data_IF_546539719112
#
_entry.id   IF_546539719112
#
_cell.length_a   1.000
_cell.length_b   1.000
_cell.length_c   1.000
_cell.angle_alpha   90.00
_cell.angle_beta   90.00
_cell.angle_gamma   90.00
#
_symmetry.space_group_name_H-M   'P 1'
#
loop_
_entity.id
_entity.type
_entity.pdbx_description
1 polymer ?
#
# COMPACT_ATOMS: atom_id res chain seq x y z
N UNK A 1 24.12 12.72 21.79
CA UNK A 1 25.00 12.46 20.66
C UNK A 1 24.59 11.63 19.66
N UNK A 2 23.57 12.62 18.75
CA UNK A 2 22.58 11.24 17.77
C UNK A 2 24.31 11.25 16.75
N UNK A 3 24.05 9.71 16.71
CA UNK A 3 24.96 9.18 15.62
C UNK A 3 24.63 9.90 14.21
N UNK A 4 25.02 10.71 13.34
CA UNK A 4 25.05 11.61 12.22
C UNK A 4 24.06 9.94 10.89
N UNK A 5 24.97 8.97 11.36
CA UNK A 5 24.52 8.06 10.27
C UNK A 5 23.36 7.42 10.01
N UNK A 6 22.73 7.35 10.91
CA UNK A 6 21.40 6.19 11.32
C UNK A 6 19.82 6.77 11.12
N UNK A 7 19.51 7.84 11.35
CA UNK A 7 18.87 8.77 11.04
C UNK A 7 18.74 9.19 9.20
N UNK A 8 20.23 8.95 8.83
CA UNK A 8 20.59 10.05 7.80
C UNK A 8 19.91 8.10 6.47
N UNK A 9 19.98 7.15 7.04
CA UNK A 9 19.73 5.95 6.16
C UNK A 9 18.27 5.82 5.96
N UNK A 10 17.34 6.06 6.69
CA UNK A 10 15.72 6.39 6.39
C UNK A 10 15.31 6.95 5.63
N UNK A 11 16.06 8.61 5.68
CA UNK A 11 16.26 10.18 4.62
C UNK A 11 16.46 9.56 3.61
N UNK A 12 16.93 8.73 3.06
CA UNK A 12 17.46 7.88 1.78
C UNK A 12 16.43 7.62 1.50
N UNK A 13 15.98 6.59 2.10
CA UNK A 13 14.90 5.61 1.55
C UNK A 13 13.11 6.32 1.89
N UNK A 14 12.91 7.57 2.21
CA UNK A 14 12.00 8.15 2.51
C UNK A 14 10.94 8.35 1.59
N UNK A 15 10.82 8.64 -0.03
CA UNK A 15 10.51 8.98 -0.31
C UNK A 15 10.13 7.96 -1.33
N UNK A 16 10.85 6.68 -1.38
CA UNK A 16 10.76 5.69 -2.28
C UNK A 16 9.11 4.70 -1.65
N UNK A 17 8.54 5.59 -0.53
CA UNK A 17 7.53 4.69 -0.24
C UNK A 17 6.09 5.21 -1.14
N UNK A 18 5.91 6.31 -1.03
CA UNK A 18 5.21 7.00 -2.54
C UNK A 18 5.24 6.49 -3.95
N UNK A 19 6.46 6.54 -4.34
CA UNK A 19 7.18 6.00 -5.61
C UNK A 19 7.09 4.89 -5.95
N UNK A 20 7.12 3.98 -4.94
CA UNK A 20 6.98 2.37 -5.49
C UNK A 20 5.45 2.27 -4.90
N UNK A 21 4.66 3.00 -4.40
CA UNK A 21 3.20 2.70 -4.08
C UNK A 21 2.60 3.08 -5.27
N UNK A 22 2.76 4.10 -5.93
CA UNK A 22 2.09 4.71 -6.96
C UNK A 22 2.31 3.79 -7.90
N UNK A 23 3.88 3.30 -8.18
CA UNK A 23 4.02 2.59 -9.08
C UNK A 23 3.18 0.71 -9.42
N UNK A 24 3.25 0.62 -8.28
CA UNK A 24 2.38 -0.57 -7.73
C UNK A 24 0.67 -0.34 -8.13
N UNK A 25 0.53 0.89 -7.91
CA UNK A 25 -0.87 1.02 -7.39
C UNK A 25 -1.52 1.31 -9.64
N UNK A 26 -0.31 1.74 -10.36
CA UNK A 26 -0.63 1.71 -11.98
C UNK A 26 -0.74 0.87 -12.73
N UNK A 27 -0.21 -0.54 -11.92
CA UNK A 27 -1.02 -1.87 -12.72
C UNK A 27 -2.46 -2.25 -12.35
N UNK A 28 -2.82 -1.69 -11.03
CA UNK A 28 -4.17 -2.19 -11.01
C UNK A 28 -5.31 -0.90 -11.43
N UNK A 29 -5.03 -0.02 -11.43
CA UNK A 29 -5.72 1.02 -12.56
C UNK A 29 -5.99 0.69 -13.97
N UNK A 30 -4.61 0.27 -14.66
CA UNK A 30 -4.71 0.39 -15.53
C UNK A 30 -5.57 -1.34 -16.07
N UNK A 31 -5.15 -2.25 -15.09
CA UNK A 31 -5.40 -3.68 -15.52
C UNK A 31 -7.16 -4.55 -14.94
N UNK A 32 -7.42 -3.39 -13.63
CA UNK A 32 -8.80 -4.53 -13.21
C UNK A 32 -10.22 -4.09 -13.46
N UNK A 33 -10.26 -3.16 -14.04
CA UNK A 33 -11.76 -3.03 -15.03
C UNK A 33 -11.41 -4.35 -16.08
N UNK A 34 -10.63 -4.11 -16.95
CA UNK A 34 -10.27 -5.34 -17.98
C UNK A 34 -10.37 -6.64 -17.20
N UNK A 35 -9.77 -7.15 -16.01
CA UNK A 35 -9.80 -8.51 -15.21
C UNK A 35 -10.93 -8.42 -15.19
N UNK A 36 -11.55 -7.45 -14.47
CA UNK A 36 -13.14 -8.06 -13.81
C UNK A 36 -14.25 -8.52 -14.90
N UNK A 37 -13.97 -7.61 -16.02
CA UNK A 37 -14.91 -8.00 -17.21
C UNK A 37 -14.81 -9.30 -18.13
N UNK A 38 -13.18 -9.90 -17.94
CA UNK A 38 -13.20 -11.07 -18.55
C UNK A 38 -13.29 -12.14 -17.91
N UNK A 39 -13.50 -12.43 -16.46
CA UNK A 39 -13.03 -13.12 -15.81
C UNK A 39 -14.66 -12.93 -14.76
N UNK A 40 -15.69 -12.42 -15.28
CA UNK A 40 -16.94 -12.24 -14.47
C UNK A 40 -17.66 -13.56 -14.48
N UNK A 41 -17.67 -14.16 -15.28
CA UNK A 41 -18.33 -16.18 -14.95
C UNK A 41 -17.54 -16.56 -14.01
N UNK A 42 -16.29 -16.88 -13.45
CA UNK A 42 -15.37 -17.77 -13.40
C UNK A 42 -15.28 -17.01 -11.39
N UNK A 43 -15.49 -15.47 -11.48
CA UNK A 43 -15.33 -14.81 -10.48
C UNK A 43 -16.88 -15.48 -9.55
N UNK A 44 -17.98 -14.90 -10.39
CA UNK A 44 -19.36 -15.15 -9.89
C UNK A 44 -19.32 -16.60 -9.09
N UNK A 45 -18.38 -17.70 -10.09
CA UNK A 45 -18.76 -19.18 -9.83
C UNK A 45 -17.89 -19.15 -8.53
N UNK A 46 -16.51 -19.07 -8.25
CA UNK A 46 -15.63 -19.22 -7.45
C UNK A 46 -15.41 -17.97 -5.94
N UNK A 47 -15.66 -17.42 -6.56
CA UNK A 47 -15.12 -15.95 -5.58
C UNK A 47 -16.51 -14.64 -5.62
N UNK A 48 -17.70 -15.36 -5.54
CA UNK A 48 -18.69 -13.92 -5.57
C UNK A 48 -18.69 -13.09 -4.92
N UNK A 49 -17.98 -13.02 -3.84
CA UNK A 49 -17.50 -11.74 -3.05
C UNK A 49 -17.01 -10.85 -3.57
N UNK A 50 -15.85 -10.92 -4.53
CA UNK A 50 -15.15 -10.09 -5.27
C UNK A 50 -16.01 -9.24 -6.28
N UNK A 51 -16.97 -9.63 -7.10
CA UNK A 51 -18.18 -8.96 -7.21
C UNK A 51 -19.02 -8.17 -6.66
N UNK A 52 -19.51 -8.87 -5.79
CA UNK A 52 -20.23 -8.16 -4.57
C UNK A 52 -19.24 -6.76 -4.07
N UNK A 53 -18.25 -6.98 -3.87
CA UNK A 53 -17.33 -5.60 -3.33
C UNK A 53 -17.02 -4.58 -4.35
N UNK A 54 -17.16 -5.00 -5.53
CA UNK A 54 -16.79 -4.43 -6.83
C UNK A 54 -17.58 -4.06 -7.40
N UNK A 55 -18.90 -3.82 -7.02
CA UNK A 55 -19.75 -3.74 -7.83
C UNK A 55 -20.24 -2.24 -8.03
N UNK A 56 -20.25 -1.65 -7.64
CA UNK A 56 -19.75 0.05 -8.03
C UNK A 56 -18.91 0.22 -8.42
N UNK A 57 -17.52 -0.45 -9.23
CA UNK A 57 -16.26 -0.03 -9.42
C UNK A 57 -16.49 0.99 -10.89
N UNK A 58 -15.68 1.76 -10.67
CA UNK A 58 -15.01 2.84 -12.12
C UNK A 58 -13.89 2.81 -11.77
N UNK A 59 -13.01 3.03 -13.07
CA UNK A 59 -11.20 3.02 -13.46
C UNK A 59 -11.33 4.72 -12.43
N UNK A 60 -12.44 5.43 -12.46
CA UNK A 60 -11.97 6.78 -12.36
C UNK A 60 -12.47 6.93 -10.70
N UNK A 61 -13.28 6.26 -10.15
CA UNK A 61 -13.38 5.77 -8.79
C UNK A 61 -12.24 5.22 -8.59
N UNK A 62 -11.76 4.14 -8.69
CA UNK A 62 -10.30 3.76 -8.11
C UNK A 62 -9.07 4.23 -8.42
N UNK A 63 -9.14 5.29 -9.42
CA UNK A 63 -7.69 6.32 -9.61
C UNK A 63 -8.11 7.36 -8.55
N UNK A 64 -8.95 8.05 -7.75
CA UNK A 64 -9.35 8.29 -6.89
C UNK A 64 -9.07 7.98 -5.94
N UNK A 65 -9.47 6.77 -5.13
CA UNK A 65 -8.76 6.44 -4.45
C UNK A 65 -7.43 6.08 -4.19
N UNK A 66 -6.46 5.22 -4.76
CA UNK A 66 -5.66 5.39 -5.19
C UNK A 66 -4.74 7.09 -4.78
N UNK A 67 -5.19 8.14 -5.64
CA UNK A 67 -5.02 9.72 -4.82
C UNK A 67 -4.77 9.81 -3.73
N UNK A 68 -6.22 9.15 -3.11
CA UNK A 68 -6.17 9.68 -1.98
C UNK A 68 -5.13 9.37 -1.09
N UNK A 69 -5.08 7.65 -1.36
CA UNK A 69 -3.38 6.44 -0.85
C UNK A 69 -2.22 7.28 -0.97
N UNK A 70 -2.00 7.90 -2.15
CA UNK A 70 -0.50 8.28 -2.59
C UNK A 70 -0.39 9.29 -1.70
N UNK A 71 -1.62 10.37 -1.62
CA UNK A 71 -1.74 12.02 -0.43
C UNK A 71 -1.05 11.25 0.28
N UNK A 72 -1.73 10.20 1.20
CA UNK A 72 -1.33 9.69 2.71
C UNK A 72 0.04 9.52 2.69
N UNK A 73 0.55 8.41 1.61
CA UNK A 73 2.04 7.78 1.96
C UNK A 73 2.95 9.16 1.77
N UNK A 74 2.80 10.23 1.42
CA UNK A 74 3.37 11.52 0.64
C UNK A 74 2.93 12.24 2.32
N UNK A 75 2.46 12.64 2.55
CA UNK A 75 2.04 13.03 4.41
C UNK A 75 3.08 12.47 5.30
N UNK A 76 2.78 11.01 5.38
CA UNK A 76 3.40 9.91 6.34
C UNK A 76 5.02 10.46 6.06
N UNK A 77 5.79 10.50 4.77
CA UNK A 77 6.61 10.48 4.57
C UNK A 77 7.30 11.86 4.10
N UNK A 78 6.73 12.74 4.35
CA UNK A 78 6.88 14.33 4.91
C UNK A 78 7.05 14.62 6.15
N UNK A 79 6.19 14.17 6.82
CA UNK A 79 5.58 14.14 8.50
C UNK A 79 7.29 13.39 8.80
N UNK A 80 7.83 12.05 8.42
CA UNK A 80 8.68 12.06 8.72
C UNK A 80 10.54 12.28 8.79
N UNK A 81 10.52 12.81 7.92
CA UNK A 81 11.40 13.27 6.86
C UNK A 81 11.91 15.18 7.52
N UNK A 82 10.78 16.08 7.68
CA UNK A 82 10.57 17.20 8.44
C UNK A 82 10.52 17.60 9.82
N UNK A 83 9.88 16.47 10.53
CA UNK A 83 10.35 16.63 11.94
C UNK A 83 11.08 15.89 12.65
N UNK A 84 11.57 14.90 11.79
CA UNK A 84 12.89 14.30 12.23
C UNK A 84 12.68 13.56 13.92
N UNK A 85 12.03 12.53 14.07
CA UNK A 85 12.10 12.34 15.36
C UNK A 85 11.61 10.76 15.04
N UNK A 86 12.17 10.18 16.10
CA UNK A 86 12.10 8.54 16.20
C UNK A 86 10.90 7.48 15.99
N UNK A 87 9.90 8.41 16.71
CA UNK A 87 8.64 7.39 16.54
C UNK A 87 8.06 7.51 15.51
N UNK A 88 7.98 9.05 14.61
CA UNK A 88 7.42 9.02 13.18
C UNK A 88 8.37 8.53 12.43
N UNK A 89 9.71 7.95 12.41
CA UNK A 89 10.21 7.26 11.72
C UNK A 89 10.15 5.43 11.45
N UNK A 90 9.44 5.15 12.83
CA UNK A 90 8.76 4.34 13.04
C UNK A 90 7.46 3.96 12.55
N UNK A 91 6.72 4.81 12.70
CA UNK A 91 5.67 4.94 12.20
C UNK A 91 5.44 5.08 10.47
N UNK A 92 6.12 5.69 9.78
CA UNK A 92 6.65 5.39 8.31
C UNK A 92 7.18 3.97 7.80
N UNK A 93 8.01 3.31 9.04
CA UNK A 93 8.46 2.12 8.58
C UNK A 93 7.53 1.14 8.38
N UNK A 94 6.26 0.99 9.93
CA UNK A 94 5.14 0.51 9.54
C UNK A 94 3.88 1.05 9.03
N UNK A 95 4.00 1.87 8.05
CA UNK A 95 3.19 2.20 6.67
C UNK A 95 4.10 1.43 5.63
N UNK A 96 5.29 1.66 5.46
CA UNK A 96 5.83 1.30 4.39
C UNK A 96 5.80 -0.59 4.35
N UNK A 97 6.37 -1.27 6.05
CA UNK A 97 5.73 -2.41 6.28
C UNK A 97 4.02 -2.88 5.70
N UNK A 98 3.27 -2.15 6.11
CA UNK A 98 1.73 -2.10 5.71
C UNK A 98 1.51 -2.55 4.14
N UNK A 99 2.37 -1.40 3.01
CA UNK A 99 2.65 -1.62 1.77
C UNK A 99 3.11 -2.76 1.32
N UNK A 100 4.43 -3.39 2.22
CA UNK A 100 4.81 -4.41 1.86
C UNK A 100 4.11 -6.23 1.76
N UNK A 101 3.50 -5.87 3.20
CA UNK A 101 2.58 -7.20 3.30
C UNK A 101 1.01 -7.46 2.19
N UNK A 102 0.75 -5.42 1.54
CA UNK A 102 -0.07 -6.04 0.89
C UNK A 102 0.05 -6.40 -1.02
N UNK A 103 1.52 -6.39 -0.98
CA UNK A 103 2.36 -6.65 -1.86
C UNK A 103 2.13 -8.31 -2.02
N UNK A 104 2.38 -8.56 -1.05
CA UNK A 104 2.45 -10.23 -0.65
C UNK A 104 1.13 -10.35 -0.37
N UNK A 105 0.19 -9.65 -0.10
CA UNK A 105 -1.15 -10.84 -0.21
C UNK A 105 -1.79 -10.75 -1.68
N UNK A 106 -1.66 -10.03 -2.45
CA UNK A 106 -1.73 -9.95 -4.55
C UNK A 106 -1.24 -11.18 -4.55
N UNK A 107 0.72 -11.77 -4.20
CA UNK A 107 0.50 -12.83 -4.71
C UNK A 107 -0.04 -14.32 -4.12
N UNK A 108 -0.42 -14.21 -3.16
CA UNK A 108 -1.08 -15.06 -2.07
C UNK A 108 -2.24 -15.11 -3.28
N UNK A 109 -3.03 -13.98 -3.96
CA UNK A 109 -4.65 -14.06 -4.35
C UNK A 109 -4.45 -14.18 -5.74
N UNK A 110 -3.00 -14.44 -6.53
CA UNK A 110 -2.25 -15.25 -7.92
C UNK A 110 -2.51 -16.49 -7.38
N UNK A 111 -1.67 -17.00 -6.61
CA UNK A 111 -1.42 -18.15 -6.18
C UNK A 111 -2.93 -19.30 -6.07
N UNK A 112 -4.02 -18.37 -5.59
CA UNK A 112 -5.02 -19.17 -5.26
C UNK A 112 -6.52 -19.01 -6.41
N UNK A 113 -5.98 -17.54 -7.17
CA UNK A 113 -6.30 -17.91 -8.24
C UNK A 113 -6.05 -18.71 -9.36
N UNK A 114 -4.76 -18.50 -9.41
CA UNK A 114 -3.73 -19.46 -10.49
C UNK A 114 -3.84 -19.04 -12.08
N UNK A 115 -3.95 -17.47 -11.92
CA UNK A 115 -4.13 -16.71 -13.28
C UNK A 115 -3.58 -15.50 -12.84
N UNK A 116 -3.27 -14.38 -14.21
CA UNK A 116 -2.83 -13.10 -13.76
C UNK A 116 -4.05 -12.32 -12.79
N UNK A 117 -3.65 -11.75 -11.76
CA UNK A 117 -4.51 -10.31 -11.55
C UNK A 117 -3.35 -9.40 -11.55
N UNK A 118 -4.41 -8.08 -11.71
CA UNK A 118 -3.18 -7.03 -11.76
C UNK A 118 -2.92 -6.91 -10.48
N UNK A 119 -1.79 -5.91 -10.17
CA UNK A 119 -1.46 -6.08 -9.37
C UNK A 119 0.26 -7.26 -8.74
N UNK A 120 0.38 -8.25 -9.88
CA UNK A 120 0.65 -9.38 -10.09
C UNK A 120 2.56 -9.24 -10.28
N UNK A 121 2.46 -8.42 -11.32
CA UNK A 121 3.67 -8.06 -11.77
C UNK A 121 4.85 -7.47 -10.73
N UNK A 122 3.92 -6.17 -10.83
CA UNK A 122 4.67 -5.01 -9.77
C UNK A 122 4.87 -5.42 -8.72
N UNK A 123 4.05 -6.29 -7.76
CA UNK A 123 4.40 -6.97 -6.37
C UNK A 123 5.34 -7.78 -6.52
N UNK A 124 5.51 -8.69 -7.74
CA UNK A 124 6.69 -9.64 -7.67
C UNK A 124 8.29 -8.61 -7.47
N UNK A 125 8.16 -7.52 -8.58
CA UNK A 125 9.15 -6.17 -8.37
C UNK A 125 9.09 -6.02 -7.05
N UNK A 126 8.27 -5.40 -6.46
CA UNK A 126 8.44 -4.32 -5.26
C UNK A 126 8.66 -4.91 -3.88
N UNK A 127 7.83 -6.08 -3.94
CA UNK A 127 8.27 -6.87 -2.67
C UNK A 127 10.12 -7.30 -1.97
N UNK A 128 10.65 -7.49 -3.26
CA UNK A 128 11.44 -7.57 -2.64
C UNK A 128 12.42 -6.50 -2.45
N UNK A 129 12.47 -5.43 -3.16
CA UNK A 129 12.81 -4.01 -2.97
C UNK A 129 12.75 -3.66 -1.74
N UNK A 130 11.10 -3.29 -1.55
CA UNK A 130 10.63 -3.17 -0.07
C UNK A 130 11.26 -4.01 1.30
N UNK A 131 11.33 -5.17 1.02
CA UNK A 131 11.53 -5.73 2.03
C UNK A 131 12.83 -5.48 2.22
N UNK A 132 13.97 -5.38 1.30
CA UNK A 132 15.52 -5.16 1.54
C UNK A 132 15.91 -3.76 2.15
N UNK A 133 14.80 -2.90 2.09
CA UNK A 133 14.86 -1.40 2.40
C UNK A 133 14.25 -1.36 4.03
N UNK A 134 12.75 -1.94 4.40
CA UNK A 134 12.68 -2.13 5.52
C UNK A 134 13.75 -3.05 6.36
N UNK A 135 14.64 -4.13 5.80
CA UNK A 135 15.26 -4.90 6.97
C UNK A 135 16.58 -4.03 7.21
N UNK A 136 17.02 -3.18 6.00
CA UNK A 136 18.46 -2.50 6.54
C UNK A 136 17.53 -0.86 7.42
N UNK A 137 16.69 -0.49 7.51
CA UNK A 137 15.85 0.53 8.35
C UNK A 137 15.79 -0.28 9.61
N UNK A 138 15.27 -1.19 10.09
CA UNK A 138 15.32 -2.27 11.02
C UNK A 138 16.19 -2.27 11.76
N UNK A 139 17.53 -2.20 11.45
CA UNK A 139 18.66 -2.42 11.72
C UNK A 139 19.34 -0.80 12.31
N UNK A 140 18.24 0.19 12.15
CA UNK A 140 18.81 1.61 12.50
C UNK A 140 17.84 2.05 13.56
N UNK A 141 17.08 0.99 14.42
CA UNK A 141 16.37 0.91 15.61
C UNK A 141 17.28 1.19 16.54
N UNK A 142 16.85 2.07 17.78
CA UNK A 142 17.81 2.78 18.60
C UNK A 142 17.22 2.64 19.83
N UNK A 143 15.34 2.37 19.51
CA UNK A 143 14.69 2.70 20.95
C UNK A 143 14.37 1.41 21.52
N UNK A 144 13.56 1.15 22.14
CA UNK A 144 13.35 0.12 22.89
C UNK A 144 12.35 -0.49 22.24
N UNK A 145 12.30 -2.02 21.47
CA UNK A 145 11.85 -2.92 20.95
C UNK A 145 10.20 -2.91 20.91
N UNK A 146 9.78 -2.80 21.96
CA UNK A 146 8.31 -2.27 22.38
C UNK A 146 8.01 -0.83 21.88
N UNK A 147 8.81 0.17 22.08
CA UNK A 147 8.08 0.94 21.50
C UNK A 147 8.26 1.49 19.71
N UNK A 148 9.29 0.79 19.50
CA UNK A 148 9.42 1.18 17.80
C UNK A 148 8.32 -0.06 17.27
N UNK A 149 8.22 -0.86 17.81
CA UNK A 149 6.97 -1.87 17.38
C UNK A 149 5.70 -1.68 17.25
N UNK A 150 5.39 -0.75 18.33
CA UNK A 150 4.21 -0.23 18.63
C UNK A 150 3.51 0.88 17.87
N UNK A 151 4.96 1.99 17.22
CA UNK A 151 4.33 2.76 16.68
C UNK A 151 4.78 2.18 15.14
N UNK A 152 5.27 1.32 14.70
CA UNK A 152 5.55 0.39 13.04
C UNK A 152 3.94 -0.38 13.10
N UNK A 153 3.07 -0.60 14.52
CA UNK A 153 2.20 -1.58 14.53
C UNK A 153 0.86 -0.31 13.94
N UNK A 154 0.90 0.99 15.00
CA UNK A 154 0.18 1.79 14.39
C UNK A 154 0.40 2.83 13.18
N UNK A 155 1.58 2.86 12.28
CA UNK A 155 1.69 3.19 10.89
C UNK A 155 0.93 1.60 10.09
N UNK A 156 1.17 0.47 10.01
CA UNK A 156 0.50 -0.30 9.10
C UNK A 156 -0.99 -0.52 9.84
N UNK A 157 -1.72 -0.46 10.91
CA UNK A 157 -2.60 -0.17 10.64
C UNK A 157 -3.93 1.08 10.48
N UNK A 158 -2.66 2.05 10.03
CA UNK A 158 -3.22 3.49 9.48
C UNK A 158 -3.53 3.28 7.79
N UNK A 159 -2.04 2.14 7.02
CA UNK A 159 -2.25 1.92 5.64
C UNK A 159 -4.04 1.09 5.93
N UNK A 160 -4.15 0.21 6.42
CA UNK A 160 -5.22 -1.08 6.52
C UNK A 160 -6.16 -0.60 6.60
N UNK A 161 -6.65 0.39 7.29
CA UNK A 161 -7.71 1.28 7.54
C UNK A 161 -8.32 2.31 6.34
N UNK A 162 -7.02 3.04 6.32
CA UNK A 162 -6.83 4.21 5.18
C UNK A 162 -7.55 3.28 3.75
N UNK A 163 -7.24 1.84 3.31
CA UNK A 163 -8.12 1.03 2.74
C UNK A 163 -9.30 0.98 2.41
N UNK A 164 -9.72 0.79 3.53
CA UNK A 164 -11.14 0.76 3.41
C UNK A 164 -12.07 2.02 3.01
N UNK A 165 -11.27 3.74 3.55
CA UNK A 165 -11.52 4.80 3.62
C UNK A 165 -11.67 4.67 1.82
N UNK A 166 -10.48 4.79 1.31
CA UNK A 166 -10.20 4.32 -0.06
C UNK A 166 -10.99 4.01 -1.36
N UNK A 167 -12.00 2.75 -0.45
CA UNK A 167 -12.70 1.84 -1.13
C UNK A 167 -13.99 2.54 -0.85
N UNK A 168 -14.30 2.93 -0.02
CA UNK A 168 -15.62 3.93 0.25
C UNK A 168 -15.89 5.39 -0.87
N UNK A 169 -14.56 5.74 -0.98
CA UNK A 169 -14.50 7.03 -2.02
C UNK A 169 -14.69 6.70 -3.28
N UNK A 170 -13.97 5.74 -3.64
CA UNK A 170 -14.54 5.09 -4.95
C UNK A 170 -15.62 4.59 -5.36
N UNK A 171 -16.74 4.05 -4.60
CA UNK A 171 -17.93 3.47 -3.96
C UNK A 171 -18.49 4.81 -4.40
N UNK A 172 -18.31 5.88 -3.59
CA UNK A 172 -19.07 6.72 -3.72
C UNK A 172 -19.12 7.91 -4.87
N UNK A 173 -18.10 7.68 -5.20
CA UNK A 173 -17.56 8.60 -6.64
C UNK A 173 -18.18 7.88 -7.75
N UNK A 174 -18.12 6.74 -7.79
CA UNK A 174 -18.73 5.70 -8.87
C UNK A 174 -19.97 6.24 -8.94
N UNK A 175 -20.93 6.30 -8.11
CA UNK A 175 -22.63 6.40 -8.03
C UNK A 175 -22.71 7.30 -8.54
N UNK A 176 -22.08 9.11 -8.01
CA UNK A 176 -22.18 10.07 -8.41
C UNK A 176 -22.11 10.68 -9.88
N UNK A 177 -21.17 9.54 -10.09
CA UNK A 177 -20.77 10.18 -11.81
C UNK A 177 -20.98 8.85 -12.62
N UNK A 178 -22.51 8.34 -12.08
CA UNK A 178 -22.92 6.94 -13.02
C UNK A 178 -24.37 7.80 -13.13
N UNK A 179 -25.02 8.81 -12.47
CA UNK A 179 -26.14 9.26 -12.72
C UNK A 179 -25.43 11.04 -13.95
#
# INVERSE_FOLDING_TARGET
MLSPLRGGLMKEYVWLFPIIFMFHDMEEIIGFKYFLRQNTAELQQRFPFILRRYKDFSTEGFALAVYEELILCIAISAIAYFIDRNFLWYLWLGAFLGCDLHFFIHLIQVSIYRRYIPACITSLICLPVNTLIICKCLLCIEDSVLFAVSFMALGAILVFVNIFIAQKLMGWFTKKTAN
#
